data_IF_526012530430
#
_entry.id   IF_526012530430
#
_cell.length_a   1.000
_cell.length_b   1.000
_cell.length_c   1.000
_cell.angle_alpha   90.00
_cell.angle_beta   90.00
_cell.angle_gamma   90.00
#
_symmetry.space_group_name_H-M   'P 1'
#
loop_
_entity.id
_entity.type
_entity.pdbx_description
1 polymer ?
#
# COMPACT_ATOMS: atom_id res chain seq x y z
N UNK A 1 28.50 -11.73 -3.90
CA UNK A 1 27.18 -11.02 -4.30
C UNK A 1 26.52 -10.88 -2.36
N UNK A 2 26.73 -11.88 -2.33
CA UNK A 2 25.62 -11.88 -0.68
C UNK A 2 26.32 -10.87 0.14
N UNK A 3 28.04 -10.76 0.25
CA UNK A 3 28.90 -9.94 0.95
C UNK A 3 28.77 -8.33 1.45
N UNK A 4 27.77 -8.19 -0.23
CA UNK A 4 27.28 -6.13 -0.06
C UNK A 4 26.00 -5.88 0.36
N UNK A 5 25.18 -7.07 0.16
CA UNK A 5 23.97 -6.80 0.87
C UNK A 5 23.57 -6.82 2.47
N UNK A 6 24.28 -7.72 3.08
CA UNK A 6 24.32 -7.46 4.23
C UNK A 6 25.22 -5.84 4.92
N UNK A 7 26.12 -5.16 4.39
CA UNK A 7 26.13 -4.00 4.67
C UNK A 7 25.61 -3.05 4.72
N UNK A 8 24.52 -2.77 3.66
CA UNK A 8 22.50 -1.88 3.58
C UNK A 8 22.04 -2.41 4.53
N UNK A 9 21.44 -3.10 4.91
CA UNK A 9 20.92 -3.26 6.04
C UNK A 9 21.38 -2.95 7.44
N UNK A 10 22.56 -3.48 7.27
CA UNK A 10 23.14 -2.34 8.50
C UNK A 10 23.07 -1.17 9.03
N UNK A 11 23.10 -0.29 7.46
CA UNK A 11 22.99 1.07 7.59
C UNK A 11 21.64 1.98 7.86
N UNK A 12 20.75 0.76 6.91
CA UNK A 12 19.53 1.03 7.34
C UNK A 12 18.95 1.05 8.86
N UNK A 13 19.40 0.08 9.01
CA UNK A 13 19.00 -0.44 10.81
C UNK A 13 19.32 0.99 11.07
N UNK A 14 20.77 1.22 11.31
CA UNK A 14 20.85 2.56 12.01
C UNK A 14 20.16 3.82 12.07
N UNK A 15 20.38 3.98 10.39
CA UNK A 15 19.08 5.08 10.18
C UNK A 15 17.69 5.45 10.95
N UNK A 16 17.37 3.99 10.69
CA UNK A 16 15.88 3.74 11.70
C UNK A 16 15.92 3.68 13.17
N UNK A 17 16.82 3.28 13.39
CA UNK A 17 17.01 3.80 15.25
C UNK A 17 17.61 5.01 15.30
N UNK A 18 18.26 5.06 14.33
CA UNK A 18 18.13 7.21 14.68
C UNK A 18 16.79 7.85 14.61
N UNK A 19 16.06 7.32 13.50
CA UNK A 19 14.53 7.96 12.93
C UNK A 19 13.71 8.18 14.23
N UNK A 20 14.05 6.96 14.85
CA UNK A 20 12.87 6.65 15.73
C UNK A 20 13.61 6.96 17.12
N UNK A 21 14.56 7.27 17.39
CA UNK A 21 15.41 8.33 18.53
C UNK A 21 15.17 9.01 18.35
N UNK A 22 15.01 10.13 17.15
CA UNK A 22 14.72 11.54 17.06
C UNK A 22 13.05 11.89 17.12
N UNK A 23 12.84 10.99 16.51
CA UNK A 23 10.97 11.03 16.44
C UNK A 23 10.37 11.10 18.12
N UNK A 24 11.56 10.26 18.95
CA UNK A 24 11.21 10.17 20.47
C UNK A 24 11.09 11.40 21.59
N UNK A 25 12.41 12.38 21.11
CA UNK A 25 12.71 13.27 21.13
C UNK A 25 11.90 14.62 21.11
N UNK A 26 10.95 14.48 19.54
CA UNK A 26 9.92 15.25 19.63
C UNK A 26 8.55 15.31 19.97
N UNK A 27 8.57 14.28 20.78
CA UNK A 27 7.14 13.44 21.27
C UNK A 27 5.80 13.55 20.09
N UNK A 28 6.34 13.69 19.22
CA UNK A 28 5.36 13.63 17.49
C UNK A 28 5.54 11.73 17.42
N UNK A 29 4.47 11.47 17.48
CA UNK A 29 3.86 9.75 17.78
C UNK A 29 3.63 9.67 16.34
N UNK A 30 3.45 10.60 15.39
CA UNK A 30 3.23 10.38 13.99
C UNK A 30 4.58 10.51 13.04
N UNK A 31 5.64 10.82 13.93
CA UNK A 31 6.85 10.76 12.92
C UNK A 31 7.65 9.30 13.03
N UNK A 32 7.13 8.94 14.07
CA UNK A 32 7.69 7.06 14.24
C UNK A 32 6.80 6.28 12.93
N UNK A 33 5.49 6.88 12.85
CA UNK A 33 4.80 5.87 11.58
C UNK A 33 5.67 6.42 10.19
N UNK A 34 6.34 7.04 10.23
CA UNK A 34 6.64 7.64 9.14
C UNK A 34 8.16 7.12 8.69
N UNK A 35 9.06 6.85 9.74
CA UNK A 35 10.22 6.62 10.09
C UNK A 35 9.76 4.84 10.46
N UNK A 36 9.28 4.45 10.43
CA UNK A 36 8.43 2.57 10.46
C UNK A 36 8.49 2.55 8.87
N UNK A 37 7.26 3.36 7.92
CA UNK A 37 7.53 3.13 6.57
C UNK A 37 8.84 3.32 5.98
N UNK A 38 9.67 4.34 6.45
CA UNK A 38 10.79 4.57 5.25
C UNK A 38 11.35 3.01 6.13
N UNK A 39 11.19 2.86 6.87
CA UNK A 39 12.70 2.14 7.40
C UNK A 39 11.84 0.23 6.71
N UNK A 40 10.95 0.29 6.72
CA UNK A 40 9.92 -0.85 5.79
C UNK A 40 10.54 -1.37 4.49
N UNK A 41 10.68 -0.10 3.45
CA UNK A 41 10.91 0.25 2.19
C UNK A 41 12.19 -0.23 2.01
N UNK A 42 13.60 0.46 3.01
CA UNK A 42 15.06 -0.13 3.02
C UNK A 42 14.90 -1.49 3.28
N UNK A 43 14.04 -2.19 3.87
CA UNK A 43 14.17 -3.81 3.86
C UNK A 43 13.58 -4.52 3.12
N UNK A 44 12.89 -4.11 2.18
CA UNK A 44 12.74 -4.52 0.98
C UNK A 44 13.46 -4.40 -0.21
N UNK A 45 14.38 -3.40 -0.39
CA UNK A 45 15.60 -3.93 -1.23
C UNK A 45 16.47 -5.10 -1.15
N UNK A 46 16.58 -5.54 -0.29
CA UNK A 46 17.40 -6.87 0.31
C UNK A 46 17.70 -8.22 0.68
N UNK A 47 16.36 -8.81 0.73
CA UNK A 47 16.51 -10.08 0.75
C UNK A 47 15.23 -11.07 0.81
N UNK A 48 14.96 -12.04 -0.10
CA UNK A 48 13.81 -12.85 0.20
C UNK A 48 12.83 -13.02 1.28
N UNK A 49 13.51 -13.39 2.61
CA UNK A 49 13.16 -13.28 3.34
C UNK A 49 12.13 -11.61 4.27
N UNK A 50 12.63 -10.54 3.73
CA UNK A 50 12.22 -9.23 3.59
C UNK A 50 11.18 -8.80 3.10
N UNK A 51 10.68 -9.97 2.00
CA UNK A 51 9.28 -9.83 1.35
C UNK A 51 8.22 -9.95 2.25
N UNK A 52 8.38 -10.82 3.04
CA UNK A 52 7.48 -11.02 3.95
C UNK A 52 6.80 -10.32 5.57
N UNK A 53 8.25 -10.18 5.63
CA UNK A 53 8.26 -9.30 7.29
C UNK A 53 7.79 -7.82 6.62
N UNK A 54 8.00 -7.39 5.40
CA UNK A 54 7.70 -6.12 5.19
C UNK A 54 6.23 -6.02 4.48
N UNK A 55 5.89 -6.80 3.98
CA UNK A 55 4.64 -6.90 3.54
C UNK A 55 3.47 -6.92 5.12
N UNK A 56 3.98 -7.70 6.04
CA UNK A 56 3.33 -7.88 7.36
C UNK A 56 3.63 -6.67 8.05
N UNK A 57 4.68 -5.91 8.16
CA UNK A 57 5.02 -5.00 8.97
C UNK A 57 4.16 -3.23 8.04
N UNK A 58 4.09 -3.65 7.02
CA UNK A 58 2.90 -2.71 6.18
C UNK A 58 1.72 -2.84 6.00
N UNK A 59 1.28 -3.54 6.10
CA UNK A 59 -0.22 -4.16 6.91
C UNK A 59 -0.62 -3.61 8.02
N UNK A 60 0.54 -3.80 8.88
CA UNK A 60 -0.26 -3.49 10.19
C UNK A 60 -0.10 -2.37 10.12
N UNK A 61 0.80 -1.13 9.65
CA UNK A 61 1.11 0.00 9.40
C UNK A 61 -0.28 1.03 8.81
N UNK A 62 -0.84 0.34 8.07
CA UNK A 62 -1.98 0.63 6.93
C UNK A 62 -3.43 0.34 7.99
N UNK A 63 -2.95 -0.59 8.50
CA UNK A 63 -4.13 -0.99 9.51
C UNK A 63 -4.60 0.01 10.69
N UNK A 64 -3.16 -0.02 11.20
CA UNK A 64 -3.25 0.75 12.53
C UNK A 64 -3.19 2.38 12.44
N UNK A 65 -3.15 2.95 10.99
CA UNK A 65 -3.20 4.41 10.72
C UNK A 65 -4.65 4.84 10.75
N UNK A 66 -6.26 4.45 10.57
CA UNK A 66 -7.11 5.10 10.66
C UNK A 66 -7.45 4.69 12.58
N UNK A 67 -7.07 4.03 12.80
CA UNK A 67 -7.40 3.86 14.39
C UNK A 67 -7.00 5.06 14.79
N UNK A 68 -5.03 4.88 15.03
CA UNK A 68 -4.27 6.23 15.41
C UNK A 68 -5.07 7.62 15.32
N UNK A 69 -5.22 7.72 13.96
CA UNK A 69 -5.66 9.13 13.81
C UNK A 69 -7.34 9.44 14.48
N UNK A 70 -8.17 8.21 14.89
CA UNK A 70 -9.40 8.47 14.98
C UNK A 70 -8.97 8.32 16.55
N UNK A 71 -8.14 7.69 17.34
CA UNK A 71 -7.82 7.83 19.12
C UNK A 71 -7.03 9.32 19.37
N UNK A 72 -6.50 9.66 18.40
CA UNK A 72 -5.18 11.13 18.76
C UNK A 72 -5.93 12.86 18.00
N UNK A 73 -7.02 12.29 17.43
CA UNK A 73 -7.96 13.62 16.94
C UNK A 73 -7.59 14.55 17.39
N UNK A 74 -8.25 14.76 18.56
CA UNK A 74 -7.54 16.41 19.33
C UNK A 74 -6.38 16.69 19.29
N UNK A 75 -5.58 16.03 19.37
CA UNK A 75 -4.16 16.19 18.81
C UNK A 75 -3.39 17.48 17.59
N UNK A 76 -3.76 15.64 17.15
CA UNK A 76 -3.51 15.90 15.25
C UNK A 76 -4.25 17.05 14.37
N UNK A 77 -5.90 17.08 14.73
CA UNK A 77 -6.85 17.85 13.86
C UNK A 77 -7.37 18.93 14.79
N UNK A 78 -5.91 20.15 14.76
CA UNK A 78 -6.59 20.97 15.38
C UNK A 78 -6.56 22.19 14.36
N UNK A 79 -6.78 23.58 14.08
CA UNK A 79 -6.66 24.99 12.83
C UNK A 79 -5.02 25.11 12.52
N UNK A 80 -4.14 24.90 13.68
CA UNK A 80 -3.00 24.81 13.21
C UNK A 80 -1.51 23.94 12.87
N UNK A 81 -2.46 22.27 13.37
CA UNK A 81 -2.04 21.09 12.59
C UNK A 81 -2.43 20.36 11.52
N UNK A 82 -3.35 21.13 10.91
CA UNK A 82 -4.16 20.01 10.19
C UNK A 82 -3.58 20.36 9.20
N UNK A 83 -3.25 21.02 8.71
CA UNK A 83 -2.37 21.18 7.21
C UNK A 83 -0.84 20.12 7.44
N UNK A 84 -0.05 19.85 8.15
CA UNK A 84 0.90 19.06 8.66
C UNK A 84 0.28 17.77 8.89
N UNK A 85 -0.49 17.84 9.41
CA UNK A 85 -1.45 16.19 9.56
C UNK A 85 -1.83 15.85 8.01
N UNK A 86 -2.15 16.42 7.38
CA UNK A 86 -2.92 15.88 5.96
C UNK A 86 -1.66 15.77 5.13
N UNK A 87 -0.42 16.70 5.22
CA UNK A 87 0.70 16.50 3.96
C UNK A 87 1.45 15.14 4.56
N UNK A 88 1.65 14.99 5.81
CA UNK A 88 2.19 13.94 5.95
C UNK A 88 1.40 12.12 6.07
N UNK A 89 -0.24 12.31 6.20
CA UNK A 89 -0.92 11.29 5.40
C UNK A 89 -0.64 10.91 3.95
N UNK A 90 -0.53 12.41 3.50
CA UNK A 90 -0.60 12.29 1.97
C UNK A 90 0.79 11.13 1.63
N UNK A 91 2.10 11.43 2.54
CA UNK A 91 3.69 11.13 2.42
C UNK A 91 3.33 9.69 2.75
N UNK A 92 2.95 9.19 3.57
CA UNK A 92 2.21 7.83 4.31
C UNK A 92 2.35 6.68 3.31
N UNK A 93 0.78 7.53 2.53
CA UNK A 93 -0.13 7.07 1.46
C UNK A 93 1.00 6.24 0.36
N UNK A 94 2.00 7.52 -0.06
CA UNK A 94 2.82 7.53 -0.87
C UNK A 94 3.57 6.56 -1.17
N UNK A 95 4.41 6.42 0.31
CA UNK A 95 5.16 5.72 0.47
C UNK A 95 4.62 3.77 0.88
N UNK A 96 3.56 3.79 1.03
CA UNK A 96 2.83 3.12 1.15
C UNK A 96 2.53 1.95 -0.70
N UNK A 97 2.36 3.02 -1.36
CA UNK A 97 1.98 2.66 -2.55
C UNK A 97 3.03 2.57 -3.48
N UNK A 98 4.33 3.43 -3.08
CA UNK A 98 6.18 3.22 -3.33
C UNK A 98 6.76 1.74 -3.17
N UNK A 99 5.48 1.01 -1.59
CA UNK A 99 6.64 -0.32 -0.95
C UNK A 99 5.27 -1.53 -1.82
N UNK A 100 4.26 -1.28 -2.36
CA UNK A 100 3.42 -1.92 -3.08
C UNK A 100 4.28 -2.38 -4.67
N UNK A 101 4.44 -1.32 -5.44
CA UNK A 101 5.11 -1.31 -6.20
C UNK A 101 6.65 -2.30 -6.53
N UNK A 102 7.57 -1.87 -5.19
CA UNK A 102 8.68 -3.20 -4.69
C UNK A 102 8.06 -3.72 -4.66
N UNK A 103 7.09 -4.89 -3.72
CA UNK A 103 6.49 -5.69 -3.72
C UNK A 103 6.38 -6.59 -5.08
N UNK A 104 5.85 -5.22 -5.73
CA UNK A 104 5.12 -6.29 -6.94
C UNK A 104 6.00 -6.29 -8.05
N UNK A 105 7.57 -5.80 -7.93
CA UNK A 105 8.49 -6.00 -8.82
C UNK A 105 9.39 -7.11 -8.15
N UNK A 106 9.71 -7.15 -6.71
CA UNK A 106 10.06 -8.63 -6.27
C UNK A 106 9.37 -10.15 -6.54
N UNK A 107 8.20 -10.15 -7.35
CA UNK A 107 7.49 -11.32 -7.53
C UNK A 107 7.88 -11.86 -9.09
N UNK A 108 9.21 -10.89 -9.73
CA UNK A 108 9.50 -11.42 -10.81
C UNK A 108 10.28 -13.22 -10.74
N UNK A 109 9.16 -13.61 -11.52
CA UNK A 109 9.50 -15.23 -11.48
C UNK A 109 11.19 -15.81 -11.26
N UNK A 110 11.61 -16.43 -10.63
CA UNK A 110 12.85 -17.16 -10.88
C UNK A 110 13.38 -17.97 -12.23
N UNK A 111 13.24 -17.64 -13.31
CA UNK A 111 12.78 -18.04 -14.70
C UNK A 111 14.52 -18.33 -15.14
N UNK A 112 15.56 -18.04 -14.85
CA UNK A 112 16.53 -18.02 -14.84
C UNK A 112 17.28 -18.84 -13.90
N UNK A 113 16.30 -19.39 -12.94
CA UNK A 113 16.86 -20.79 -12.07
C UNK A 113 16.64 -22.15 -12.34
N UNK A 114 16.94 -22.70 -13.75
CA UNK A 114 17.23 -23.82 -14.00
C UNK A 114 16.91 -25.27 -13.48
N UNK A 115 15.29 -25.49 -13.64
CA UNK A 115 15.04 -27.07 -13.18
C UNK A 115 15.38 -27.26 -11.54
N UNK A 116 14.53 -27.19 -11.03
CA UNK A 116 13.96 -27.74 -9.79
C UNK A 116 12.42 -27.11 -8.91
N UNK A 117 11.79 -28.50 -8.66
CA UNK A 117 11.12 -28.57 -7.19
C UNK A 117 9.65 -27.52 -7.71
N UNK A 118 8.36 -28.33 -7.49
CA UNK A 118 7.07 -27.82 -7.45
C UNK A 118 6.88 -26.60 -6.33
N UNK A 119 7.69 -26.66 -5.22
CA UNK A 119 7.75 -25.39 -4.20
C UNK A 119 7.68 -24.31 -4.30
N UNK A 120 8.49 -23.41 -5.41
CA UNK A 120 8.66 -22.61 -6.21
C UNK A 120 7.40 -22.48 -6.51
N UNK A 121 6.64 -22.82 -7.52
CA UNK A 121 5.71 -22.14 -7.97
C UNK A 121 4.52 -21.99 -6.92
N UNK A 122 4.19 -22.47 -5.46
CA UNK A 122 3.73 -21.97 -4.38
C UNK A 122 4.10 -21.17 -4.16
N UNK A 123 4.70 -20.66 -3.86
CA UNK A 123 6.03 -19.28 -2.99
C UNK A 123 5.72 -18.07 -4.14
N UNK A 124 5.55 -18.48 -5.41
CA UNK A 124 5.13 -17.43 -6.40
C UNK A 124 3.68 -17.04 -6.16
N UNK A 125 2.71 -17.90 -6.11
CA UNK A 125 1.25 -17.90 -5.95
C UNK A 125 0.89 -17.14 -3.86
N UNK A 126 1.87 -17.63 -3.60
CA UNK A 126 1.85 -17.15 -2.17
C UNK A 126 1.93 -15.12 -2.45
N UNK A 127 2.96 -15.64 -2.84
CA UNK A 127 3.32 -13.54 -2.97
C UNK A 127 2.23 -12.57 -3.86
N UNK A 128 1.66 -13.49 -4.96
CA UNK A 128 0.52 -13.35 -5.96
C UNK A 128 -0.62 -12.93 -5.02
N UNK A 129 -1.01 -13.36 -4.02
CA UNK A 129 -2.43 -13.44 -2.91
C UNK A 129 -1.90 -12.88 -1.74
N UNK A 130 -0.49 -12.89 -1.33
CA UNK A 130 -0.35 -11.59 -0.29
C UNK A 130 -0.34 -10.11 -0.96
N UNK A 131 0.25 -9.72 -2.23
CA UNK A 131 0.30 -8.40 -3.03
C UNK A 131 -1.38 -8.18 -3.03
N UNK A 132 -2.64 -9.42 -3.43
CA UNK A 132 -3.52 -9.08 -3.53
C UNK A 132 -4.26 -8.72 -1.94
N UNK A 133 -3.71 -9.42 -0.85
CA UNK A 133 -4.23 -8.94 0.25
C UNK A 133 -3.98 -7.25 0.75
N UNK A 134 -2.97 -7.12 -0.13
CA UNK A 134 -2.16 -5.81 0.38
C UNK A 134 -2.70 -4.39 -0.38
N UNK A 135 -3.24 -4.95 -1.70
CA UNK A 135 -3.93 -3.93 -2.14
C UNK A 135 -5.48 -3.70 -1.80
N UNK A 136 -5.80 -4.72 -1.12
CA UNK A 136 -7.27 -4.67 -0.58
C UNK A 136 -6.88 -4.05 1.54
N UNK A 137 -6.27 -4.25 1.99
CA UNK A 137 -5.63 -3.18 3.14
C UNK A 137 -5.25 -2.26 2.97
N UNK A 138 -4.33 -1.56 1.53
CA UNK A 138 -4.00 -0.21 1.32
C UNK A 138 -5.24 0.70 0.81
N UNK A 139 -6.52 0.22 -0.09
CA UNK A 139 -7.89 0.78 0.13
C UNK A 139 -8.60 0.66 0.87
N UNK A 140 -8.96 -0.12 2.15
CA UNK A 140 -9.40 0.22 3.28
C UNK A 140 -8.94 1.38 3.93
N UNK A 141 -7.24 1.17 4.30
CA UNK A 141 -6.85 2.11 4.71
C UNK A 141 -7.07 3.52 4.30
N UNK A 142 -6.96 3.80 2.67
CA UNK A 142 -7.44 4.96 2.47
C UNK A 142 -8.90 5.96 2.63
N UNK A 143 -9.94 4.49 2.06
CA UNK A 143 -11.35 5.07 2.47
C UNK A 143 -11.37 5.03 4.06
N UNK A 144 -10.76 4.52 4.59
CA UNK A 144 -11.02 5.32 6.32
C UNK A 144 -10.27 6.15 7.30
N UNK A 145 -9.33 5.99 6.81
CA UNK A 145 -8.75 7.44 6.96
C UNK A 145 -9.27 8.86 6.24
N UNK A 146 -9.54 8.80 5.19
CA UNK A 146 -10.23 10.07 4.72
C UNK A 146 -11.82 10.49 5.52
N UNK A 147 -12.43 8.99 5.50
CA UNK A 147 -13.50 8.84 6.82
C UNK A 147 -13.61 9.37 7.83
N UNK A 148 -12.35 9.28 8.49
CA UNK A 148 -12.15 9.79 10.12
C UNK A 148 -11.59 11.70 9.67
N UNK A 149 -10.76 11.64 8.90
CA UNK A 149 -10.86 13.28 8.06
C UNK A 149 -12.01 13.77 8.22
N UNK A 150 -13.03 13.11 6.95
CA UNK A 150 -14.52 13.73 6.90
C UNK A 150 -15.15 14.17 8.34
N UNK A 151 -15.06 13.63 9.05
CA UNK A 151 -16.04 13.45 10.47
C UNK A 151 -15.08 14.18 11.47
N UNK A 152 -14.24 14.35 10.91
CA UNK A 152 -13.47 15.40 12.38
C UNK A 152 -13.73 16.69 11.56
N UNK A 153 -13.41 17.19 10.17
CA UNK A 153 -13.77 18.20 9.49
C UNK A 153 -15.18 18.67 9.62
N UNK A 154 -15.85 18.56 9.56
CA UNK A 154 -17.60 18.35 9.60
C UNK A 154 -17.58 18.87 11.03
N UNK A 155 -16.92 18.68 12.40
CA UNK A 155 -17.10 19.60 13.66
C UNK A 155 -15.98 20.58 13.71
N UNK A 156 -15.28 20.66 13.23
CA UNK A 156 -14.28 21.56 13.27
C UNK A 156 -15.01 22.96 12.49
N UNK A 157 -14.99 22.84 11.16
CA UNK A 157 -15.39 23.32 9.96
C UNK A 157 -16.85 23.74 10.15
N UNK A 158 -17.99 22.80 10.62
CA UNK A 158 -19.19 23.09 10.76
C UNK A 158 -19.93 22.86 9.22
N UNK A 159 -19.28 21.77 8.69
CA UNK A 159 -18.94 21.61 7.15
C UNK A 159 -20.46 20.77 6.56
N UNK A 160 -21.40 20.63 8.10
CA UNK A 160 -22.88 19.68 7.50
C UNK A 160 -22.73 18.18 7.74
N UNK A 161 -21.62 17.62 7.57
CA UNK A 161 -21.61 16.09 7.72
C UNK A 161 -22.29 15.56 9.01
N UNK A 162 -23.36 16.53 9.69
CA UNK A 162 -23.81 15.74 11.40
C UNK A 162 -24.79 14.43 11.05
N UNK A 163 -24.78 13.63 11.12
CA UNK A 163 -25.86 12.86 11.21
C UNK A 163 -26.85 12.65 12.61
N UNK A 164 -27.81 12.82 12.33
CA UNK A 164 -28.55 12.30 13.74
C UNK A 164 -27.74 12.01 15.30
N UNK A 165 -27.11 10.63 15.02
CA UNK A 165 -26.33 10.04 15.96
C UNK A 165 -24.93 10.03 15.65
N UNK A 166 -24.26 10.04 16.76
CA UNK A 166 -22.22 9.38 16.68
C UNK A 166 -22.14 8.30 15.56
N UNK A 167 -23.23 7.13 15.55
CA UNK A 167 -22.78 6.40 15.01
C UNK A 167 -23.27 6.45 13.55
N UNK A 168 -24.18 7.26 13.18
CA UNK A 168 -24.87 7.31 11.93
C UNK A 168 -23.64 8.39 11.20
N UNK A 169 -23.46 9.49 12.03
CA UNK A 169 -22.02 10.10 11.59
C UNK A 169 -20.82 9.61 10.85
N UNK A 170 -20.91 9.00 11.46
CA UNK A 170 -19.36 8.16 10.97
C UNK A 170 -19.74 7.09 10.07
N UNK A 171 -20.58 6.30 9.78
CA UNK A 171 -21.43 5.87 8.63
C UNK A 171 -21.55 7.04 7.15
N UNK A 172 -21.93 7.79 7.57
CA UNK A 172 -21.99 8.67 6.67
C UNK A 172 -20.86 9.42 6.26
N UNK A 173 -19.36 9.20 6.83
CA UNK A 173 -18.74 9.79 6.76
C UNK A 173 -17.72 8.77 6.12
N UNK A 174 -17.92 7.39 6.33
CA UNK A 174 -17.12 6.16 5.30
C UNK A 174 -17.80 6.36 4.29
N UNK A 175 -19.49 6.43 4.20
CA UNK A 175 -20.25 6.74 2.68
C UNK A 175 -19.48 7.86 1.88
N UNK A 176 -19.55 8.90 2.48
CA UNK A 176 -19.11 10.38 1.70
C UNK A 176 -17.45 9.84 1.38
N UNK A 177 -16.54 9.04 1.83
CA UNK A 177 -15.33 9.00 1.55
C UNK A 177 -15.19 7.94 0.87
N UNK A 178 -16.06 6.78 0.37
CA UNK A 178 -16.58 6.15 -0.28
C UNK A 178 -16.71 6.72 -2.05
N UNK A 179 -17.91 6.86 -1.80
CA UNK A 179 -18.92 7.86 -2.85
C UNK A 179 -17.35 8.42 -3.86
N UNK A 180 -16.74 9.37 -2.82
CA UNK A 180 -15.86 10.40 -3.45
C UNK A 180 -14.48 9.41 -4.04
N UNK A 181 -14.32 8.90 -3.01
CA UNK A 181 -12.63 7.73 -3.80
C UNK A 181 -13.24 6.98 -5.16
N UNK A 182 -14.36 6.59 -5.26
CA UNK A 182 -15.04 5.86 -6.81
C UNK A 182 -15.88 6.47 -7.13
N UNK A 183 -15.74 8.24 -7.31
CA UNK A 183 -16.42 9.25 -7.98
C UNK A 183 -17.53 8.94 -8.67
N UNK A 184 -18.51 8.14 -7.13
CA UNK A 184 -19.83 7.64 -7.57
C UNK A 184 -20.72 9.09 -7.11
N UNK A 185 -20.46 9.93 -6.35
CA UNK A 185 -21.05 11.41 -6.11
C UNK A 185 -22.50 11.06 -5.92
N UNK A 186 -22.85 10.31 -5.17
CA UNK A 186 -24.92 10.47 -5.18
C UNK A 186 -25.13 11.73 -5.03
N UNK A 187 -24.29 12.45 -4.39
CA UNK A 187 -24.74 14.06 -3.74
C UNK A 187 -25.93 14.05 -3.18
N UNK A 188 -26.10 13.00 -2.11
CA UNK A 188 -26.99 13.26 -1.30
C UNK A 188 -26.31 13.45 0.62
N UNK A 189 -25.41 13.50 -0.01
CA UNK A 189 -24.21 13.94 1.43
C UNK A 189 -23.65 14.98 0.62
N UNK A 190 -23.48 16.01 1.26
CA UNK A 190 -22.38 17.40 0.48
C UNK A 190 -22.17 17.90 1.70
N UNK A 191 -20.99 18.61 1.74
CA UNK A 191 -20.04 19.58 2.60
C UNK A 191 -21.15 21.08 2.00
N UNK A 192 -21.76 21.69 3.12
CA UNK A 192 -22.64 22.55 3.28
C UNK A 192 -22.00 24.08 2.77
N UNK A 193 -20.82 24.14 3.52
CA UNK A 193 -19.45 25.30 3.51
C UNK A 193 -18.14 24.73 3.10
N UNK A 194 -18.04 24.77 1.90
CA UNK A 194 -16.43 23.88 1.18
C UNK A 194 -15.70 25.00 1.50
N UNK A 195 -14.77 24.53 2.83
CA UNK A 195 -13.28 25.29 3.43
C UNK A 195 -12.48 24.88 2.23
N UNK A 196 -11.59 25.65 2.41
CA UNK A 196 -10.42 25.80 1.21
C UNK A 196 -9.56 23.79 2.00
N UNK A 197 -9.45 24.13 3.09
CA UNK A 197 -9.12 22.47 4.06
C UNK A 197 -10.16 21.08 2.81
N UNK A 198 -11.40 21.61 3.34
CA UNK A 198 -11.62 20.38 2.56
C UNK A 198 -11.91 19.95 0.78
N UNK A 199 -11.92 21.65 0.05
CA UNK A 199 -11.40 21.20 -1.12
C UNK A 199 -10.40 20.65 -1.20
N UNK A 200 -9.25 20.77 -0.82
CA UNK A 200 -7.72 20.02 -0.60
C UNK A 200 -7.98 18.21 -0.78
N UNK A 201 -8.74 18.58 0.86
CA UNK A 201 -8.76 16.94 0.74
C UNK A 201 -9.24 15.60 0.00
N UNK A 202 -10.69 16.47 -0.94
CA UNK A 202 -11.59 15.92 -1.65
C UNK A 202 -10.38 15.72 -2.59
N UNK A 203 -10.02 16.62 -2.94
CA UNK A 203 -8.59 16.52 -4.20
C UNK A 203 -7.79 15.42 -4.61
N UNK A 204 -7.19 15.58 -3.33
CA UNK A 204 -6.25 14.92 -2.86
C UNK A 204 -6.52 13.27 -2.73
N UNK A 205 -8.12 12.88 -1.91
CA UNK A 205 -8.49 11.55 -2.28
C UNK A 205 -8.91 11.02 -3.68
N UNK A 206 -9.30 12.17 -4.52
CA UNK A 206 -9.26 11.74 -6.05
C UNK A 206 -8.13 11.34 -6.21
N UNK A 207 -7.34 11.94 -6.18
CA UNK A 207 -5.61 11.81 -7.13
C UNK A 207 -5.15 10.64 -6.19
N UNK A 208 -5.45 10.07 -5.03
CA UNK A 208 -4.69 8.83 -4.57
C UNK A 208 -6.05 7.61 -4.84
N UNK A 209 -7.63 7.92 -5.31
CA UNK A 209 -8.24 7.15 -5.93
C UNK A 209 -7.87 6.79 -7.40
N UNK A 210 -7.30 7.66 -8.06
CA UNK A 210 -7.60 7.60 -9.36
C UNK A 210 -5.98 6.45 -9.65
N UNK A 211 -4.45 6.94 -9.10
CA UNK A 211 -3.59 6.56 -8.32
C UNK A 211 -3.38 5.13 -8.22
N UNK A 212 -4.61 5.07 -7.27
CA UNK A 212 -4.79 3.11 -6.76
C UNK A 212 -5.26 2.43 -7.78
N UNK A 213 -6.43 3.06 -8.28
CA UNK A 213 -7.42 2.07 -9.29
C UNK A 213 -6.93 1.73 -10.78
N UNK A 214 -6.32 3.00 -11.28
CA UNK A 214 -6.15 3.31 -12.70
C UNK A 214 -4.34 2.63 -12.53
N UNK A 215 -3.38 3.30 -11.85
CA UNK A 215 -1.87 2.26 -12.27
C UNK A 215 -1.88 1.21 -11.11
N UNK A 216 -1.76 1.25 -9.95
CA UNK A 216 -1.32 0.29 -9.16
C UNK A 216 -2.15 -0.83 -9.33
N UNK A 217 -3.17 -1.37 -9.37
CA UNK A 217 -4.19 -2.60 -9.97
C UNK A 217 -3.63 -3.04 -11.02
N UNK A 218 -3.90 -2.35 -12.46
CA UNK A 218 -3.07 -2.43 -14.36
C UNK A 218 -1.64 -3.03 -13.87
N UNK A 219 -0.69 -2.61 -13.06
CA UNK A 219 0.37 -3.10 -12.84
C UNK A 219 0.41 -4.22 -12.10
N UNK A 220 -0.31 -4.63 -11.11
CA UNK A 220 0.19 -5.61 -10.42
C UNK A 220 -0.48 -6.78 -11.53
N UNK A 221 -1.61 -6.34 -12.16
CA UNK A 221 -1.88 -7.32 -13.33
C UNK A 221 -0.83 -7.61 -14.40
N UNK A 222 -0.26 -7.17 -14.76
CA UNK A 222 0.85 -6.86 -15.72
C UNK A 222 2.12 -7.73 -15.42
N UNK A 223 2.73 -7.62 -14.00
CA UNK A 223 3.33 -8.53 -13.42
C UNK A 223 2.70 -10.33 -13.50
N UNK A 224 1.42 -10.23 -13.00
CA UNK A 224 1.09 -11.52 -12.55
C UNK A 224 0.76 -11.67 -14.10
N UNK A 225 0.18 -11.75 -14.48
CA UNK A 225 -0.38 -12.44 -16.22
C UNK A 225 1.51 -12.18 -17.00
N UNK A 226 2.29 -11.74 -17.32
CA UNK A 226 3.81 -11.67 -18.04
C UNK A 226 4.47 -12.81 -17.76
N UNK A 227 4.22 -13.00 -16.64
CA UNK A 227 4.96 -14.21 -16.35
C UNK A 227 4.36 -15.81 -17.13
N UNK A 228 3.07 -15.75 -17.67
CA UNK A 228 2.18 -16.90 -17.85
C UNK A 228 3.10 -17.50 -19.29
N UNK A 229 2.59 -16.28 -20.13
CA UNK A 229 3.10 -16.81 -21.86
C UNK A 229 4.67 -16.94 -21.83
N UNK A 230 5.80 -16.13 -20.76
CA UNK A 230 6.98 -17.20 -20.45
C UNK A 230 6.94 -18.38 -20.11
N UNK A 231 5.78 -18.85 -19.52
CA UNK A 231 6.01 -20.38 -18.97
C UNK A 231 5.11 -21.18 -20.42
N UNK A 232 4.30 -20.90 -20.94
CA UNK A 232 3.81 -21.48 -22.24
C UNK A 232 4.58 -21.80 -23.38
N UNK A 233 5.69 -20.84 -23.73
CA UNK A 233 6.41 -20.96 -24.55
C UNK A 233 8.13 -21.88 -23.86
N UNK A 234 8.18 -22.29 -22.60
CA UNK A 234 9.01 -23.11 -22.40
C UNK A 234 8.13 -24.83 -22.36
N UNK A 235 6.62 -24.63 -22.33
CA UNK A 235 6.21 -25.91 -22.32
C UNK A 235 6.44 -26.39 -23.44
N UNK A 236 5.68 -25.46 -24.92
CA UNK A 236 6.12 -26.00 -26.20
C UNK A 236 7.81 -26.56 -26.47
N UNK A 237 8.41 -25.76 -25.94
CA UNK A 237 10.05 -25.92 -26.16
C UNK A 237 10.77 -27.12 -26.00
N UNK A 238 9.96 -27.75 -25.10
CA UNK A 238 10.26 -28.87 -23.80
C UNK A 238 10.16 -29.97 -24.68
N UNK A 239 8.06 -29.97 -25.48
CA UNK A 239 7.46 -31.07 -26.28
C UNK A 239 8.49 -31.05 -27.84
N UNK A 240 8.90 -30.03 -28.03
CA UNK A 240 9.43 -30.29 -29.10
C UNK A 240 10.89 -30.63 -29.09
N UNK A 241 11.79 -30.51 -28.07
CA UNK A 241 12.83 -31.19 -27.77
C UNK A 241 12.93 -33.24 -27.20
N UNK A 242 11.24 -33.26 -26.90
CA UNK A 242 11.12 -34.81 -26.48
C UNK A 242 10.48 -35.09 -28.31
N UNK A 243 9.90 -34.91 -28.99
CA UNK A 243 10.25 -35.51 -30.63
C UNK A 243 11.25 -35.37 -31.25
N UNK A 244 11.98 -34.74 -31.11
CA UNK A 244 13.23 -34.80 -31.88
C UNK A 244 14.39 -35.98 -31.49
N UNK A 245 13.90 -36.43 -29.84
CA UNK A 245 14.52 -37.22 -29.75
C UNK A 245 14.06 -38.56 -29.52
N UNK A 246 13.11 -39.00 -30.62
CA UNK A 246 12.59 -39.93 -30.94
C UNK A 246 13.43 -40.82 -31.97
N UNK A 247 14.20 -41.91 -31.61
CA UNK A 247 15.20 -43.04 -32.32
C UNK A 247 14.27 -43.27 -33.77
N UNK A 248 15.37 -42.23 -34.94
CA UNK A 248 14.94 -42.67 -36.11
C UNK A 248 15.30 -44.54 -36.06
N UNK A 249 13.85 -45.06 -36.49
CA UNK A 249 14.24 -46.23 -36.57
C UNK A 249 14.77 -46.87 -38.41
N UNK A 250 15.48 -46.86 -37.97
CA UNK A 250 15.94 -47.21 -39.29
C UNK A 250 15.62 -48.34 -40.04
N UNK A 251 15.23 -48.43 -41.11
CA UNK A 251 14.53 -48.98 -42.41
C UNK A 251 15.93 -49.88 -43.13
#
# INVERSE_FOLDING_TARGET
MYKSQNSYFKIAFILFIFSVLFSLMLKAQFFYYISFLFFSMVLLSINKMSYYTSFLFNSILLITLPTLLFYYHYLLLNHSTTHTTIYIICLFFFLSILNFIILAYNIKPALEFKRRTFLYQYETLIRIVLLFIFYIILLYSVLSTFSVLYHYLSKLFNEGLEGSNAYTSKLDALYFSSTTFFTIGFGDITPLDYSETTKKLVMIQALFGHLITTVLWPIAIIIIFSNKHQLQELLLSKHSKQRTRLPRTKS
#
